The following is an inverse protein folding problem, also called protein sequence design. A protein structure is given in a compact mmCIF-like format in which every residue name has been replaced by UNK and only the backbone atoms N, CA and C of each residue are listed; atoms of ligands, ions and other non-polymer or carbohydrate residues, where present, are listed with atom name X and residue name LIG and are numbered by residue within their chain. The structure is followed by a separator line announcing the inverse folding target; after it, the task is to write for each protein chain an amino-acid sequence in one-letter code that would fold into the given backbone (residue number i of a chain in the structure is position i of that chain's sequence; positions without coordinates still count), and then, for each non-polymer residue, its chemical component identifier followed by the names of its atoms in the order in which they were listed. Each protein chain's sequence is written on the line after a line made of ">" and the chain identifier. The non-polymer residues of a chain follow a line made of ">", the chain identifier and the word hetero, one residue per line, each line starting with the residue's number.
data_IF_575217261928
#
_entry.id   IF_575217261928
#
_cell.length_a   1.000
_cell.length_b   1.000
_cell.length_c   1.000
_cell.angle_alpha   90.00
_cell.angle_beta   90.00
_cell.angle_gamma   90.00
#
_symmetry.space_group_name_H-M   'P 1'
#
loop_
_entity.id
_entity.type
_entity.pdbx_description
1 polymer ?
#
# COMPACT_ATOMS: atom_id res chain seq x y z
N UNK A 1 19.59 9.39 11.61
CA UNK A 1 19.57 7.96 10.88
C UNK A 1 18.84 8.94 9.59
N UNK A 2 19.68 8.76 8.09
CA UNK A 2 18.73 8.87 6.78
C UNK A 2 17.69 7.62 7.07
N UNK A 3 16.07 7.30 6.82
CA UNK A 3 15.43 6.56 5.88
C UNK A 3 16.17 6.26 4.63
N UNK A 4 16.58 5.12 4.25
CA UNK A 4 16.67 4.51 3.16
C UNK A 4 15.36 4.36 2.57
N UNK A 5 15.21 4.95 2.03
CA UNK A 5 13.24 4.23 1.14
C UNK A 5 14.04 2.77 0.10
N UNK A 6 13.50 1.99 -0.08
CA UNK A 6 13.37 0.72 -1.21
C UNK A 6 12.90 1.33 -2.11
N UNK A 7 13.44 1.07 -3.17
CA UNK A 7 12.52 1.05 -4.37
C UNK A 7 11.85 0.13 -4.95
N UNK A 8 10.20 0.33 -5.15
CA UNK A 8 9.46 -0.61 -5.62
C UNK A 8 8.97 -0.37 -7.17
N UNK A 9 8.87 -1.91 -7.63
CA UNK A 9 8.70 -1.77 -9.18
C UNK A 9 7.35 -1.66 -9.05
N UNK A 10 6.00 -1.21 -10.33
CA UNK A 10 4.91 -1.50 -10.65
C UNK A 10 4.69 -3.02 -10.40
N UNK A 11 5.18 -3.60 -10.88
CA UNK A 11 5.07 -5.65 -10.87
C UNK A 11 5.21 -5.75 -10.07
N UNK A 12 6.09 -4.92 -8.53
CA UNK A 12 6.06 -5.72 -7.50
C UNK A 12 4.39 -5.22 -6.92
N UNK A 13 4.49 -3.58 -6.42
CA UNK A 13 3.41 -3.04 -6.09
C UNK A 13 1.95 -4.15 -6.40
N UNK A 14 1.87 -4.21 -7.55
CA UNK A 14 0.80 -4.86 -8.41
C UNK A 14 0.09 -6.15 -7.21
N UNK A 15 1.01 -6.90 -6.62
CA UNK A 15 1.02 -8.08 -6.34
C UNK A 15 0.09 -7.64 -4.19
N UNK A 16 0.52 -6.97 -3.97
CA UNK A 16 -0.01 -6.37 -2.56
C UNK A 16 -1.47 -5.67 -2.91
N UNK A 17 -2.40 -6.51 -3.12
CA UNK A 17 -3.93 -5.75 -3.33
C UNK A 17 -4.92 -6.78 -2.05
N UNK A 18 -4.56 -6.97 -1.33
CA UNK A 18 -5.75 -7.82 -0.65
C UNK A 18 -5.60 -7.78 0.94
N UNK A 19 -6.44 -7.95 1.35
CA UNK A 19 -6.63 -7.35 3.35
C UNK A 19 -5.25 -8.33 3.73
N UNK A 20 -4.75 -8.98 3.45
CA UNK A 20 -3.30 -9.31 3.93
C UNK A 20 -2.40 -9.20 3.49
N UNK A 21 -2.07 -8.25 2.46
CA UNK A 21 -1.02 -7.76 1.74
C UNK A 21 -1.42 -6.70 0.84
N UNK A 22 -1.33 -5.03 1.49
CA UNK A 22 -2.36 -3.87 0.96
C UNK A 22 -1.02 -3.05 0.57
N UNK A 23 -0.57 -2.67 -0.30
CA UNK A 23 0.13 -1.36 -0.61
C UNK A 23 -0.20 -0.59 -1.73
N UNK A 24 -0.56 0.53 -1.49
CA UNK A 24 -0.86 1.84 -2.51
C UNK A 24 0.30 3.42 -2.28
N UNK A 25 0.19 3.35 -3.77
CA UNK A 25 1.21 4.66 -4.07
C UNK A 25 1.06 5.52 -3.37
N UNK A 26 1.05 6.67 -3.12
CA UNK A 26 0.99 8.46 -3.30
C UNK A 26 2.01 9.02 -3.22
N UNK A 27 1.49 9.72 -4.52
CA UNK A 27 3.48 10.81 -4.58
C UNK A 27 4.45 10.51 -5.12
N UNK A 28 4.21 8.71 -5.51
CA UNK A 28 5.37 8.27 -5.87
C UNK A 28 6.34 7.51 -4.80
N UNK A 29 5.25 7.61 -3.48
CA UNK A 29 5.98 6.57 -2.17
C UNK A 29 4.90 5.61 -2.46
N UNK A 30 5.38 4.41 -2.15
CA UNK A 30 4.62 3.51 -1.73
C UNK A 30 4.78 3.03 -0.20
N UNK A 31 3.43 3.05 0.65
CA UNK A 31 2.93 2.28 1.59
C UNK A 31 2.24 0.88 2.11
N UNK A 32 2.87 0.42 3.23
CA UNK A 32 2.34 -0.69 3.36
C UNK A 32 1.12 -0.10 4.60
N UNK A 33 -0.22 -0.29 4.15
CA UNK A 33 -1.36 0.55 4.65
C UNK A 33 -2.10 -1.14 5.09
N UNK A 34 -1.50 -2.40 4.93
CA UNK A 34 -2.02 -3.55 5.63
C UNK A 34 -3.18 -3.71 6.68
N UNK A 35 -2.20 -2.91 7.36
CA UNK A 35 -2.60 -2.91 9.33
C UNK A 35 -3.90 -1.48 9.56
N UNK A 36 -4.15 -1.12 8.75
CA UNK A 36 -4.12 0.55 8.98
C UNK A 36 -5.66 0.08 8.17
N UNK A 37 -6.11 -0.72 7.59
CA UNK A 37 -7.22 -1.27 6.57
C UNK A 37 -8.25 -1.25 7.79
N UNK A 38 -8.37 -1.56 9.33
CA UNK A 38 -8.92 -1.99 10.32
C UNK A 38 -9.54 -0.51 10.60
N UNK A 39 -8.76 0.42 10.68
CA UNK A 39 -8.65 1.78 10.55
C UNK A 39 -9.20 2.79 9.67
N UNK A 40 -9.02 2.73 8.88
CA UNK A 40 -9.38 3.92 7.53
C UNK A 40 -11.45 3.73 7.40
N UNK A 41 -11.78 4.59 7.53
CA UNK A 41 -12.88 5.62 8.00
C UNK A 41 -13.44 4.36 6.65
N UNK A 42 -13.41 4.97 5.37
CA UNK A 42 -14.15 3.54 4.60
C UNK A 42 -13.89 2.23 4.78
N UNK A 43 -13.44 1.46 5.67
CA UNK A 43 -13.25 0.36 5.73
C UNK A 43 -12.72 -0.41 4.57
N UNK A 44 -12.87 -1.30 4.05
CA UNK A 44 -12.30 -2.31 2.76
C UNK A 44 -12.51 -1.27 1.71
N UNK A 45 -12.94 -0.64 1.46
CA UNK A 45 -13.15 0.62 0.33
C UNK A 45 -11.79 0.67 -0.37
N UNK A 46 -10.23 1.31 1.22
CA UNK A 46 -8.75 1.38 0.38
C UNK A 46 -8.08 0.32 -0.28
N UNK A 47 -9.27 -1.06 -0.26
CA UNK A 47 -8.69 -2.05 -1.30
C UNK A 47 -8.27 -1.51 -2.85
N UNK A 48 -9.31 -1.14 -3.11
CA UNK A 48 -9.48 -0.21 -4.15
C UNK A 48 -8.60 0.51 -4.48
N UNK A 49 -7.83 1.25 -4.17
CA UNK A 49 -6.63 1.44 -4.15
C UNK A 49 -5.08 1.17 -4.06
N UNK A 50 -5.18 -0.01 -3.90
CA UNK A 50 -4.42 -0.93 -3.41
C UNK A 50 -3.56 -1.31 -4.75
N UNK A 51 -2.47 -1.91 -5.08
CA UNK A 51 -1.90 -2.94 -5.93
C UNK A 51 -1.42 -1.46 -7.07
N UNK A 52 -2.19 -0.27 -7.21
CA UNK A 52 -1.82 0.61 -8.39
C UNK A 52 -0.71 1.68 -7.80
#
# INVERSE_FOLDING_TARGET
>A
ETHEFRPISASELAQHKTVQSAWLSLNGTVYDVTSYIKYHPGGRLILQGCGI
#
